data_IF_089856846967
#
_entry.id   IF_089856846967
#
_cell.length_a   1.000
_cell.length_b   1.000
_cell.length_c   1.000
_cell.angle_alpha   90.00
_cell.angle_beta   90.00
_cell.angle_gamma   90.00
#
_symmetry.space_group_name_H-M   'P 1'
#
loop_
_entity.id
_entity.type
_entity.pdbx_description
1 polymer ?
#
# COMPACT_ATOMS: atom_id res chain seq x y z
N UNK A 1 40.98 38.55 -15.59
CA UNK A 1 40.49 37.34 -16.10
C UNK A 1 39.17 36.44 -15.85
N UNK A 2 38.01 36.75 -16.79
CA UNK A 2 36.86 36.45 -16.81
C UNK A 2 37.05 34.77 -17.28
N UNK A 3 37.11 34.41 -16.52
CA UNK A 3 36.60 32.82 -16.12
C UNK A 3 35.09 32.19 -15.96
N UNK A 4 34.62 32.89 -16.80
CA UNK A 4 33.44 32.29 -17.09
C UNK A 4 33.07 31.34 -17.63
N UNK A 5 32.61 30.34 -16.72
CA UNK A 5 32.60 28.55 -17.17
C UNK A 5 31.35 28.72 -18.31
N UNK A 6 31.96 28.40 -19.80
CA UNK A 6 30.79 27.98 -20.84
C UNK A 6 29.87 26.71 -20.67
N UNK A 7 29.01 27.06 -19.47
CA UNK A 7 28.26 25.80 -19.44
C UNK A 7 27.76 25.35 -21.01
N UNK A 8 28.42 23.92 -21.36
CA UNK A 8 27.47 24.04 -22.62
C UNK A 8 26.11 23.90 -22.86
N UNK A 9 25.26 24.00 -23.58
CA UNK A 9 24.06 23.80 -23.89
C UNK A 9 23.94 22.36 -23.24
N UNK A 10 24.57 21.14 -23.70
CA UNK A 10 24.33 19.76 -22.89
C UNK A 10 24.08 19.63 -21.40
N UNK A 11 25.37 20.27 -20.61
CA UNK A 11 25.11 20.41 -19.40
C UNK A 11 24.22 21.29 -18.85
N UNK A 12 23.60 22.28 -19.28
CA UNK A 12 21.77 22.91 -19.16
C UNK A 12 21.06 22.19 -19.41
N UNK A 13 21.18 21.38 -20.42
CA UNK A 13 20.03 19.96 -20.49
C UNK A 13 20.08 18.65 -19.32
N UNK A 14 20.81 18.67 -19.26
CA UNK A 14 20.94 17.41 -17.98
C UNK A 14 20.80 17.89 -16.76
N UNK A 15 21.26 19.42 -16.20
CA UNK A 15 20.96 20.15 -15.35
C UNK A 15 19.63 20.16 -14.94
N UNK A 16 18.71 20.54 -15.99
CA UNK A 16 17.35 20.94 -16.69
C UNK A 16 16.87 19.44 -16.11
N UNK A 17 17.01 18.31 -16.82
CA UNK A 17 16.37 17.21 -16.33
C UNK A 17 16.63 16.53 -15.35
N UNK A 18 17.86 16.60 -14.40
CA UNK A 18 18.05 16.45 -13.23
C UNK A 18 17.28 17.56 -12.11
N UNK A 19 16.94 18.52 -12.80
CA UNK A 19 16.07 19.62 -11.39
C UNK A 19 14.39 18.97 -12.11
N UNK A 20 14.23 18.92 -13.11
CA UNK A 20 12.33 18.46 -13.51
C UNK A 20 12.35 16.70 -12.45
N UNK A 21 13.42 15.82 -12.51
CA UNK A 21 13.19 14.70 -11.91
C UNK A 21 12.68 15.33 -10.44
N UNK A 22 13.71 16.00 -9.77
CA UNK A 22 13.62 16.21 -8.41
C UNK A 22 12.45 17.21 -8.29
N UNK A 23 11.58 17.97 -8.61
CA UNK A 23 10.83 18.56 -8.84
C UNK A 23 9.39 17.14 -8.57
N UNK A 24 9.50 16.59 -9.53
CA UNK A 24 8.73 15.52 -10.06
C UNK A 24 8.78 14.72 -8.44
N UNK A 25 9.88 14.05 -7.97
CA UNK A 25 9.97 13.43 -6.75
C UNK A 25 9.33 14.02 -5.61
N UNK A 26 9.55 15.57 -5.47
CA UNK A 26 8.72 16.13 -4.15
C UNK A 26 7.21 16.09 -4.77
N UNK A 27 6.68 16.02 -5.59
CA UNK A 27 5.40 16.44 -6.09
C UNK A 27 4.78 14.98 -5.44
N UNK A 28 5.36 13.79 -5.84
CA UNK A 28 5.01 12.79 -5.62
C UNK A 28 5.02 12.26 -4.41
N UNK A 29 5.85 12.51 -3.37
CA UNK A 29 5.90 12.64 -1.87
C UNK A 29 5.15 13.49 -1.31
N UNK A 30 4.50 14.72 -1.59
CA UNK A 30 3.37 15.64 -0.94
C UNK A 30 2.15 14.18 -1.76
N UNK A 31 1.94 14.25 -2.94
CA UNK A 31 0.43 13.25 -3.29
C UNK A 31 0.61 11.65 -2.01
N UNK A 32 1.61 11.59 -2.41
CA UNK A 32 1.87 10.28 -1.12
C UNK A 32 1.45 9.97 -0.33
N UNK A 33 1.72 11.43 0.62
CA UNK A 33 1.56 11.71 2.44
C UNK A 33 -0.23 12.54 2.24
N UNK A 34 -0.63 13.24 1.28
CA UNK A 34 -1.40 13.55 0.98
C UNK A 34 -2.99 12.40 1.29
N UNK A 35 -2.41 11.52 0.18
CA UNK A 35 -2.86 10.18 -0.07
C UNK A 35 -2.79 9.20 1.51
N UNK A 36 -1.87 9.89 2.40
CA UNK A 36 -1.94 8.57 3.59
C UNK A 36 -1.24 6.93 2.66
N UNK A 37 -0.48 6.91 1.76
CA UNK A 37 0.09 6.25 1.35
C UNK A 37 1.51 6.04 2.16
N UNK A 38 2.25 4.58 2.44
CA UNK A 38 3.50 4.15 3.00
C UNK A 38 4.56 5.12 2.00
N UNK A 39 5.79 5.72 2.26
CA UNK A 39 6.74 6.31 1.62
C UNK A 39 7.26 4.95 1.04
N UNK A 40 7.36 3.50 1.60
CA UNK A 40 7.67 2.48 0.24
C UNK A 40 7.37 2.53 -1.56
N UNK A 41 6.09 2.97 -1.69
CA UNK A 41 5.19 3.28 -2.38
C UNK A 41 6.13 3.98 -3.77
N UNK A 42 6.55 5.13 -2.96
CA UNK A 42 7.64 6.07 -3.59
C UNK A 42 8.46 5.32 -4.07
N UNK A 43 9.30 4.24 -3.96
CA UNK A 43 10.53 3.74 -4.35
C UNK A 43 9.76 2.91 -6.52
N UNK A 44 8.54 2.66 -5.86
CA UNK A 44 7.62 1.90 -6.93
C UNK A 44 7.06 2.77 -7.78
N UNK A 45 7.09 3.89 -7.75
CA UNK A 45 6.12 5.12 -8.82
C UNK A 45 7.20 5.09 -9.85
N UNK A 46 6.23 5.75 -10.76
CA UNK A 46 6.73 5.54 -12.26
C UNK A 46 7.12 7.71 -12.08
N UNK A 47 8.24 7.89 -12.78
CA UNK A 47 8.56 9.09 -12.61
C UNK A 47 8.97 9.92 -14.18
N UNK A 48 8.80 8.96 -15.27
CA UNK A 48 8.96 9.79 -16.57
C UNK A 48 7.89 10.42 -17.07
N UNK A 49 6.60 10.52 -16.81
CA UNK A 49 5.40 11.34 -16.75
C UNK A 49 5.33 11.73 -15.92
N UNK A 50 3.93 12.91 -15.69
CA UNK A 50 3.43 13.21 -14.56
C UNK A 50 1.82 12.39 -14.84
N UNK A 51 1.86 12.07 -16.21
CA UNK A 51 0.40 11.33 -16.39
C UNK A 51 1.12 9.43 -15.84
N UNK A 52 2.19 9.50 -16.22
CA UNK A 52 2.54 7.95 -15.22
C UNK A 52 2.53 8.06 -14.16
N UNK A 53 3.01 9.07 -13.37
CA UNK A 53 2.90 9.18 -12.13
C UNK A 53 1.65 9.34 -10.95
N UNK A 54 0.41 9.99 -12.07
CA UNK A 54 -1.10 9.62 -11.61
C UNK A 54 -1.40 8.54 -11.50
N UNK A 55 -1.32 7.75 -12.51
CA UNK A 55 -1.14 6.32 -12.82
C UNK A 55 -1.16 5.02 -11.51
N UNK A 56 0.03 5.22 -10.84
CA UNK A 56 1.18 4.60 -10.58
C UNK A 56 0.02 5.04 -9.14
N UNK A 57 -0.13 6.31 -8.62
CA UNK A 57 -0.70 6.55 -7.36
C UNK A 57 -1.97 5.68 -8.04
N UNK A 58 -2.79 6.41 -8.71
CA UNK A 58 -4.17 5.93 -8.77
C UNK A 58 -4.28 4.14 -8.41
N UNK A 59 -3.53 3.44 -9.02
CA UNK A 59 -2.83 2.16 -8.81
C UNK A 59 -2.36 1.17 -7.23
N UNK A 60 -1.73 2.60 -6.67
CA UNK A 60 -1.24 2.22 -5.21
C UNK A 60 -2.66 2.01 -3.96
N UNK A 61 -3.51 3.55 -4.90
CA UNK A 61 -4.61 3.73 -3.83
C UNK A 61 -5.76 2.27 -3.71
N UNK A 62 -5.92 1.86 -5.66
CA UNK A 62 -6.79 1.29 -5.50
C UNK A 62 -6.14 -0.52 -4.74
N UNK A 63 -4.83 -0.94 -5.09
CA UNK A 63 -4.36 -2.24 -4.20
C UNK A 63 -4.54 -1.94 -2.57
N UNK A 64 -4.47 -0.73 -1.94
CA UNK A 64 -4.40 -0.44 -0.59
C UNK A 64 -6.08 -0.77 -0.40
N UNK A 65 -6.92 -0.32 -0.96
CA UNK A 65 -8.35 -0.15 -0.96
C UNK A 65 -9.03 -1.93 -0.84
N UNK A 66 -8.05 -2.48 -2.05
CA UNK A 66 -8.70 -3.64 -1.74
C UNK A 66 -8.08 -4.82 -0.90
N UNK A 67 -6.89 -4.12 -0.63
CA UNK A 67 -6.49 -5.34 0.96
C UNK A 67 -7.13 -5.42 2.30
N UNK A 68 -7.41 -3.87 2.03
CA UNK A 68 -8.76 -3.52 3.38
C UNK A 68 -9.92 -4.51 3.29
N UNK A 69 -10.68 -4.62 2.35
CA UNK A 69 -11.45 -4.87 1.75
C UNK A 69 -11.23 -6.65 1.65
N UNK A 70 -10.35 -6.92 1.82
CA UNK A 70 -10.06 -8.64 1.43
C UNK A 70 -9.48 -8.96 3.50
N UNK A 71 -10.46 -8.78 3.94
CA UNK A 71 -10.76 -9.44 5.53
C UNK A 71 -10.52 -10.92 4.92
N UNK A 72 -9.40 -11.91 5.70
CA UNK A 72 -9.01 -12.97 5.13
C UNK A 72 -10.24 -13.84 6.15
N UNK A 73 -11.11 -14.98 5.68
CA UNK A 73 -12.46 -15.14 6.02
C UNK A 73 -11.60 -15.89 7.88
N UNK A 74 -12.38 -15.55 8.35
CA UNK A 74 -12.21 -15.52 9.76
C UNK A 74 -12.40 -17.28 10.33
N UNK A 75 -11.40 -17.61 10.47
CA UNK A 75 -11.09 -19.00 10.75
C UNK A 75 -11.71 -19.50 11.98
N UNK A 76 -13.02 -20.57 11.83
CA UNK A 76 -13.66 -21.22 12.74
C UNK A 76 -12.91 -20.98 14.21
N UNK A 77 -13.74 -20.96 14.82
CA UNK A 77 -13.10 -20.85 16.47
C UNK A 77 -12.46 -22.83 16.50
N UNK A 78 -11.70 -22.84 17.43
CA UNK A 78 -11.34 -24.16 17.83
C UNK A 78 -12.48 -24.41 18.61
N UNK A 79 -12.65 -26.04 18.13
CA UNK A 79 -13.95 -26.99 18.94
C UNK A 79 -12.84 -26.56 20.11
N UNK A 80 -14.81 -27.04 21.00
CA UNK A 80 -13.87 -27.37 22.58
C UNK A 80 -13.84 -28.38 23.01
N UNK A 81 -12.39 -28.79 24.08
CA UNK A 81 -12.06 -29.67 24.42
C UNK A 81 -13.27 -30.52 25.32
N UNK A 82 -13.54 -31.83 24.94
CA UNK A 82 -14.59 -32.36 25.70
C UNK A 82 -14.28 -33.17 26.33
N UNK A 83 -12.82 -33.55 26.55
CA UNK A 83 -11.95 -34.41 27.02
C UNK A 83 -12.09 -34.50 28.38
N UNK A 84 -12.12 -33.05 28.79
CA UNK A 84 -12.13 -32.22 30.51
C UNK A 84 -13.56 -32.30 31.01
N UNK A 85 -14.69 -32.41 29.83
CA UNK A 85 -15.76 -31.84 30.18
C UNK A 85 -16.47 -32.88 30.91
N UNK A 86 -17.46 -32.94 31.70
CA UNK A 86 -18.25 -33.40 32.67
C UNK A 86 -19.75 -33.87 31.60
N UNK A 87 -20.44 -34.97 32.08
CA UNK A 87 -21.54 -35.22 30.65
C UNK A 87 -22.60 -34.49 30.68
N UNK A 88 -22.83 -33.32 31.72
CA UNK A 88 -23.96 -32.58 31.27
C UNK A 88 -23.05 -31.42 30.92
N UNK A 89 -22.00 -31.02 30.69
CA UNK A 89 -21.52 -30.14 29.77
C UNK A 89 -21.49 -30.93 28.49
N UNK A 90 -21.12 -31.52 28.22
CA UNK A 90 -21.39 -32.50 26.68
C UNK A 90 -22.60 -32.41 25.82
N UNK A 91 -23.68 -32.55 27.21
CA UNK A 91 -25.12 -32.06 26.02
C UNK A 91 -25.44 -30.88 26.11
N UNK A 92 -25.43 -30.09 27.15
CA UNK A 92 -24.97 -29.12 26.68
C UNK A 92 -24.65 -28.12 25.28
N UNK A 93 -23.35 -28.59 25.07
CA UNK A 93 -22.96 -28.14 23.75
C UNK A 93 -23.46 -29.00 22.56
N UNK A 94 -24.13 -29.82 22.85
CA UNK A 94 -24.88 -30.81 22.07
C UNK A 94 -26.30 -30.24 21.68
N UNK A 95 -27.19 -29.86 22.49
CA UNK A 95 -28.26 -29.04 22.35
C UNK A 95 -27.78 -27.34 21.78
N UNK A 96 -26.61 -26.83 22.25
CA UNK A 96 -26.82 -25.72 21.74
C UNK A 96 -26.01 -25.36 19.89
N UNK A 97 -25.53 -26.45 19.32
CA UNK A 97 -24.94 -26.60 18.24
C UNK A 97 -25.66 -28.11 17.23
N UNK A 98 -27.02 -28.17 17.84
CA UNK A 98 -28.38 -28.48 16.99
C UNK A 98 -28.38 -27.70 15.82
N UNK A 99 -28.20 -28.30 14.56
CA UNK A 99 -28.70 -27.35 13.15
C UNK A 99 -30.50 -27.06 14.10
N UNK A 100 -31.06 -26.80 13.89
CA UNK A 100 -31.88 -26.30 13.43
C UNK A 100 -33.02 -26.78 11.72
N UNK A 101 -33.83 -27.80 12.12
CA UNK A 101 -34.09 -28.57 10.61
C UNK A 101 -34.90 -27.33 9.58
#
# INVERSE_FOLDING_TARGET
>A
MDNTPETTPEELTLREQAVALRERRLKARELLSEHHLPPQVGEALNYDSDEALEQSIALAKAVMAATRNTQAPRAPAPAPDTRSMTYAQRAALYLAHQPMK
#
